data_IF_207221104348
#
_entry.id   IF_207221104348
#
_cell.length_a   1.000
_cell.length_b   1.000
_cell.length_c   1.000
_cell.angle_alpha   90.00
_cell.angle_beta   90.00
_cell.angle_gamma   90.00
#
_symmetry.space_group_name_H-M   'P 1'
#
loop_
_entity.id
_entity.type
_entity.pdbx_description
1 polymer ?
#
# COMPACT_ATOMS: atom_id res chain seq x y z
N UNK A 1 -16.39 -15.81 3.41
CA UNK A 1 -15.23 -15.18 3.77
C UNK A 1 -14.43 -14.37 2.62
N UNK A 2 -13.56 -13.57 3.61
CA UNK A 2 -12.71 -12.23 2.85
C UNK A 2 -11.49 -12.73 3.15
N UNK A 3 -10.84 -12.61 1.71
CA UNK A 3 -9.16 -13.31 1.52
C UNK A 3 -8.50 -12.07 1.56
N UNK A 4 -7.24 -11.65 2.04
CA UNK A 4 -6.37 -10.60 1.22
C UNK A 4 -5.35 -11.29 1.50
N UNK A 5 -4.37 -10.67 0.30
CA UNK A 5 -3.29 -10.93 0.03
C UNK A 5 -2.02 -9.56 0.31
N UNK A 6 -0.84 -10.07 0.75
CA UNK A 6 0.02 -8.72 0.87
C UNK A 6 0.93 -8.81 -0.37
N UNK A 7 0.97 -7.60 -0.77
CA UNK A 7 1.89 -7.01 -1.88
C UNK A 7 3.39 -7.52 -1.75
N UNK A 8 4.08 -8.84 -2.50
CA UNK A 8 5.31 -9.11 -2.36
C UNK A 8 6.17 -8.12 -2.95
N UNK A 9 6.38 -6.91 -2.32
CA UNK A 9 7.40 -6.09 -2.42
C UNK A 9 8.82 -6.26 -2.51
N UNK A 10 9.04 -7.45 -2.45
CA UNK A 10 10.56 -8.19 -2.15
C UNK A 10 11.60 -8.29 -3.08
N UNK A 11 9.93 -8.53 -4.47
CA UNK A 11 10.85 -8.82 -5.83
C UNK A 11 10.77 -7.34 -6.52
N UNK A 12 12.11 -7.59 -7.48
CA UNK A 12 12.67 -6.55 -7.93
C UNK A 12 11.80 -6.75 -9.60
N UNK A 13 11.00 -7.64 -10.35
CA UNK A 13 10.21 -7.73 -11.38
C UNK A 13 8.98 -7.08 -10.90
N UNK A 14 8.44 -6.13 -11.49
CA UNK A 14 7.02 -5.15 -11.31
C UNK A 14 6.28 -6.13 -12.29
N UNK A 15 6.58 -6.63 -13.50
CA UNK A 15 5.79 -7.32 -14.08
C UNK A 15 5.10 -8.48 -13.12
N UNK A 16 6.05 -9.31 -12.62
CA UNK A 16 5.48 -10.51 -12.13
C UNK A 16 4.18 -9.72 -10.83
N UNK A 17 4.90 -9.16 -10.08
CA UNK A 17 4.43 -7.87 -8.98
C UNK A 17 2.85 -7.99 -9.26
N UNK A 18 2.42 -7.27 -10.46
CA UNK A 18 1.47 -7.19 -11.35
C UNK A 18 0.43 -8.39 -11.91
N UNK A 19 0.93 -9.29 -12.07
CA UNK A 19 0.25 -10.35 -12.48
C UNK A 19 0.17 -11.49 -11.56
N UNK A 20 1.05 -11.36 -10.39
CA UNK A 20 0.37 -11.58 -8.94
C UNK A 20 -0.93 -11.50 -8.50
N UNK A 21 -1.25 -9.90 -8.41
CA UNK A 21 -2.31 -8.95 -8.35
C UNK A 21 -3.26 -9.26 -8.98
N UNK A 22 -3.12 -9.39 -10.31
CA UNK A 22 -4.25 -9.31 -11.46
C UNK A 22 -4.82 -10.74 -11.46
N UNK A 23 -4.07 -12.04 -11.16
CA UNK A 23 -4.39 -13.14 -10.91
C UNK A 23 -5.17 -13.60 -9.06
N UNK A 24 -4.67 -12.82 -8.62
CA UNK A 24 -5.92 -12.59 -7.01
C UNK A 24 -6.83 -12.44 -7.12
N UNK A 25 -7.02 -10.93 -7.95
CA UNK A 25 -8.24 -10.65 -8.74
C UNK A 25 -9.20 -11.51 -9.43
N UNK A 26 -8.58 -11.92 -9.97
CA UNK A 26 -9.30 -13.14 -11.44
C UNK A 26 -10.01 -13.97 -10.23
N UNK A 27 -9.04 -14.74 -9.19
CA UNK A 27 -9.68 -15.70 -8.20
C UNK A 27 -10.18 -15.07 -7.14
N UNK A 28 -10.98 -13.75 -7.16
CA UNK A 28 -11.74 -13.27 -6.18
C UNK A 28 -11.36 -13.03 -4.54
N UNK A 29 -9.76 -12.50 -4.19
CA UNK A 29 -9.20 -12.24 -3.60
C UNK A 29 -9.78 -10.85 -3.29
N UNK A 30 -10.51 -10.73 -1.98
CA UNK A 30 -11.05 -9.19 -1.75
C UNK A 30 -9.98 -7.88 -1.60
N UNK A 31 -8.59 -8.31 -0.76
CA UNK A 31 -8.15 -6.79 -0.69
C UNK A 31 -6.28 -7.26 -1.26
N UNK A 32 -5.99 -6.52 -1.59
CA UNK A 32 -4.20 -6.53 -1.64
C UNK A 32 -3.29 -5.63 -0.72
N UNK A 33 -2.89 -6.00 0.05
CA UNK A 33 -2.58 -5.22 1.00
C UNK A 33 -0.52 -4.40 0.76
N UNK A 34 -0.55 -3.00 0.76
CA UNK A 34 0.94 -2.41 1.12
C UNK A 34 1.48 -2.07 2.28
N UNK A 35 2.79 -2.29 2.91
CA UNK A 35 3.42 -1.80 3.94
C UNK A 35 4.76 -0.90 3.26
N UNK A 36 4.87 -0.30 4.10
CA UNK A 36 6.52 0.20 3.86
C UNK A 36 7.42 0.30 5.04
N UNK A 37 8.21 -0.40 5.63
CA UNK A 37 8.69 -0.35 6.63
C UNK A 37 10.54 0.37 5.77
N UNK A 38 11.05 -0.82 4.80
CA UNK A 38 12.71 -0.83 4.45
C UNK A 38 13.13 -0.73 3.49
N UNK A 39 12.38 -0.84 2.13
CA UNK A 39 12.37 -1.06 1.03
C UNK A 39 11.44 0.14 0.24
N UNK A 40 10.54 -0.66 -0.55
CA UNK A 40 9.51 0.45 -0.67
C UNK A 40 8.62 1.07 0.12
N UNK A 41 7.91 2.39 -0.83
CA UNK A 41 6.84 3.12 0.04
C UNK A 41 5.58 2.04 0.03
N UNK A 42 4.82 2.40 0.85
CA UNK A 42 3.72 1.87 0.98
C UNK A 42 2.79 2.59 0.02
N UNK A 43 2.89 3.33 -0.82
CA UNK A 43 2.24 3.97 -1.77
C UNK A 43 1.99 3.89 -3.30
N UNK A 44 3.44 4.45 -3.70
CA UNK A 44 4.03 4.00 -4.80
C UNK A 44 3.05 2.88 -5.48
N UNK A 45 3.75 1.10 -4.95
CA UNK A 45 3.12 -0.34 -5.39
C UNK A 45 1.47 -0.04 -5.82
N UNK A 46 1.05 0.50 -4.68
CA UNK A 46 -0.43 1.14 -4.91
C UNK A 46 -1.06 1.81 -6.14
N UNK A 47 -0.45 2.55 -6.79
CA UNK A 47 -0.78 2.95 -7.60
C UNK A 47 -0.16 2.78 -8.91
N UNK A 48 0.30 2.27 -8.79
CA UNK A 48 0.67 1.03 -9.78
C UNK A 48 -0.35 -0.09 -10.01
N UNK A 49 -0.62 -1.04 -9.06
CA UNK A 49 -1.63 -1.91 -9.36
C UNK A 49 -2.89 -1.13 -9.50
N UNK A 50 -3.06 -0.22 -9.03
CA UNK A 50 -4.78 0.20 -9.33
C UNK A 50 -4.64 0.55 -10.70
N UNK A 51 -3.70 1.09 -11.48
CA UNK A 51 -4.07 0.77 -12.61
C UNK A 51 -3.58 -0.48 -13.78
N UNK A 52 -3.80 -1.52 -12.76
CA UNK A 52 -4.43 -2.66 -13.27
C UNK A 52 -4.94 -3.21 -12.78
N UNK A 53 -5.68 -3.26 -12.05
CA UNK A 53 -6.99 -4.07 -11.29
C UNK A 53 -8.26 -3.28 -11.33
N UNK A 54 -9.41 -3.98 -11.36
CA UNK A 54 -10.88 -3.06 -11.39
C UNK A 54 -11.82 -3.39 -10.13
N UNK A 55 -11.20 -4.57 -9.67
CA UNK A 55 -12.19 -5.04 -8.24
C UNK A 55 -11.60 -4.91 -7.08
N UNK A 56 -10.42 -5.53 -6.76
CA UNK A 56 -10.04 -6.00 -5.48
C UNK A 56 -9.31 -4.62 -4.84
N UNK A 57 -9.57 -4.39 -3.55
CA UNK A 57 -9.39 -3.07 -2.68
C UNK A 57 -7.74 -3.49 -2.41
N UNK A 58 -7.65 -2.22 -2.24
CA UNK A 58 -6.23 -1.99 -2.33
C UNK A 58 -6.05 -0.96 -0.91
N UNK A 59 -5.12 -1.40 0.04
CA UNK A 59 -4.59 -0.84 1.44
C UNK A 59 -3.63 -0.69 1.80
N UNK A 60 -3.40 0.31 2.94
CA UNK A 60 -1.89 0.58 3.30
C UNK A 60 -1.87 -0.50 4.66
N UNK A 61 -0.92 -1.40 4.82
CA UNK A 61 -0.84 -2.03 6.24
C UNK A 61 0.41 -1.74 6.67
N UNK A 62 0.82 -1.43 6.94
CA UNK A 62 0.20 -0.07 7.10
C UNK A 62 1.29 1.18 6.73
N UNK A 63 0.68 2.67 6.40
CA UNK A 63 1.64 3.42 6.52
C UNK A 63 2.19 4.04 7.92
N UNK A 64 2.90 4.93 7.97
CA UNK A 64 3.43 5.50 9.23
C UNK A 64 2.97 6.86 9.39
N UNK A 65 2.17 7.13 10.23
CA UNK A 65 1.66 8.18 10.51
C UNK A 65 3.33 9.65 10.31
N UNK A 66 3.46 9.14 11.21
CA UNK A 66 4.90 10.17 11.53
C UNK A 66 5.70 10.24 10.67
N UNK A 67 5.78 9.97 9.53
CA UNK A 67 6.77 9.90 8.50
C UNK A 67 6.10 11.13 7.51
N UNK A 68 4.77 11.31 7.37
CA UNK A 68 3.68 12.42 6.76
C UNK A 68 3.35 13.37 7.12
N UNK A 69 3.34 14.25 6.56
CA UNK A 69 2.17 15.47 7.24
C UNK A 69 0.74 15.17 6.86
N UNK A 70 -0.55 15.33 8.19
CA UNK A 70 -2.17 15.04 8.02
C UNK A 70 -2.30 15.92 6.52
N UNK A 71 -1.70 16.60 6.14
CA UNK A 71 -2.21 16.68 4.92
C UNK A 71 -1.50 16.30 3.49
N UNK A 72 -0.33 15.88 3.56
CA UNK A 72 0.11 14.89 2.69
C UNK A 72 -0.75 12.89 2.50
N UNK A 73 -1.15 12.55 3.64
CA UNK A 73 -1.72 11.87 4.07
C UNK A 73 -3.01 12.21 3.64
N UNK A 74 -3.71 13.01 3.99
CA UNK A 74 -5.10 13.32 2.82
C UNK A 74 -4.86 13.31 1.26
N UNK A 75 -3.96 14.02 0.81
CA UNK A 75 -3.93 14.16 -0.82
C UNK A 75 -3.54 12.62 -1.19
N UNK A 76 -2.90 12.01 -0.35
CA UNK A 76 -2.06 10.79 -0.98
C UNK A 76 -3.94 9.85 -0.96
N UNK A 77 -4.47 9.75 -0.09
CA UNK A 77 -5.60 9.06 0.44
C UNK A 77 -6.55 9.21 -1.03
N UNK A 78 -6.70 10.40 -1.41
CA UNK A 78 -7.51 11.43 -1.83
C UNK A 78 -7.33 10.76 -3.66
N UNK A 79 -6.23 10.96 -3.78
CA UNK A 79 -5.37 10.13 -5.18
C UNK A 79 -5.80 9.24 -5.68
N UNK A 80 -4.91 8.41 -4.23
CA UNK A 80 -5.51 6.83 -4.93
C UNK A 80 -6.67 5.99 -4.66
N UNK A 81 -7.53 6.80 -4.37
CA UNK A 81 -8.77 6.85 -4.05
C UNK A 81 -9.51 7.09 -5.42
N UNK A 82 -9.65 8.25 -5.87
CA UNK A 82 -9.93 8.95 -7.44
C UNK A 82 -9.05 7.58 -8.36
N UNK A 83 -8.01 7.51 -8.35
CA UNK A 83 -7.33 6.70 -9.28
C UNK A 83 -7.73 5.13 -9.53
N UNK A 84 -7.70 4.71 -7.72
CA UNK A 84 -8.71 3.32 -8.01
C UNK A 84 -10.34 2.92 -8.06
N UNK A 85 -11.05 4.28 -8.33
CA UNK A 85 -12.19 4.23 -8.54
C UNK A 85 -13.00 4.09 -7.10
N UNK A 86 -12.40 4.08 -5.90
CA UNK A 86 -12.74 4.31 -4.77
C UNK A 86 -12.39 3.06 -3.89
N UNK A 87 -11.49 2.01 -4.23
CA UNK A 87 -11.05 0.82 -4.04
C UNK A 87 -9.80 1.20 -2.88
N UNK A 88 -9.80 2.25 -2.63
CA UNK A 88 -8.23 2.22 -1.70
C UNK A 88 -9.06 2.35 -0.41
N UNK A 89 -7.95 1.71 0.42
CA UNK A 89 -8.52 2.19 1.64
C UNK A 89 -6.83 2.20 3.00
N UNK A 90 -6.87 3.80 3.35
CA UNK A 90 -6.26 3.95 4.34
C UNK A 90 -5.48 3.35 5.67
N UNK A 91 -5.10 2.73 5.85
CA UNK A 91 -4.42 2.19 7.02
C UNK A 91 -3.17 3.10 7.50
N UNK A 92 -3.13 3.50 8.63
CA UNK A 92 -2.39 4.13 9.61
C UNK A 92 -1.92 3.31 10.79
N UNK A 93 -0.45 3.45 11.37
CA UNK A 93 0.23 3.24 12.59
C UNK A 93 0.90 3.97 12.85
N UNK A 94 1.54 3.89 14.13
CA UNK A 94 3.24 4.04 14.25
C UNK A 94 4.65 3.79 14.36
N UNK A 95 4.29 2.66 13.52
CA UNK A 95 5.42 1.48 13.37
C UNK A 95 6.48 1.27 14.77
N UNK A 96 8.04 1.72 14.45
CA UNK A 96 8.31 1.48 15.97
C UNK A 96 9.50 2.08 15.96
N UNK A 97 10.36 2.33 17.01
CA UNK A 97 11.31 3.41 16.90
C UNK A 97 12.49 3.25 16.14
N UNK A 98 13.08 2.19 15.79
CA UNK A 98 14.01 1.47 15.09
C UNK A 98 13.60 1.91 13.08
N UNK A 99 12.34 1.85 12.49
CA UNK A 99 11.95 2.43 12.23
C UNK A 99 11.68 3.89 11.92
N UNK A 100 11.01 4.70 12.33
CA UNK A 100 10.96 5.67 12.55
C UNK A 100 12.44 6.70 13.09
N UNK A 101 12.80 6.23 13.95
CA UNK A 101 14.09 6.98 14.20
C UNK A 101 15.39 6.48 13.75
N UNK A 102 15.28 5.62 13.75
CA UNK A 102 16.82 5.30 12.93
C UNK A 102 16.57 4.21 11.42
N UNK A 103 15.53 4.71 10.91
CA UNK A 103 15.67 4.62 8.94
C UNK A 103 14.90 6.54 8.62
N UNK A 104 13.80 6.51 9.30
CA UNK A 104 13.64 8.08 9.11
C UNK A 104 13.99 9.09 9.46
N UNK A 105 14.78 9.18 10.60
CA UNK A 105 15.27 9.95 11.36
C UNK A 105 14.16 11.11 11.88
N UNK A 106 13.28 10.68 11.98
CA UNK A 106 12.02 11.48 12.74
C UNK A 106 11.94 10.91 14.48
N UNK A 107 11.56 11.78 15.46
CA UNK A 107 11.51 11.90 16.58
C UNK A 107 10.07 10.87 16.83
N UNK A 108 10.44 9.52 17.48
CA UNK A 108 8.99 8.55 17.88
C UNK A 108 8.47 9.22 18.96
#
# INVERSE_FOLDING_TARGET
MRVAISLRLAQTDWAEASDYVTEAERLGVDFAWSGGAWRHDGVTPLAFVAARTSRIRLGTGILQAGTRTPALLAMTAMSLSAMSGGRFVLGLGVSGPQVIEGWHGIRF
#
